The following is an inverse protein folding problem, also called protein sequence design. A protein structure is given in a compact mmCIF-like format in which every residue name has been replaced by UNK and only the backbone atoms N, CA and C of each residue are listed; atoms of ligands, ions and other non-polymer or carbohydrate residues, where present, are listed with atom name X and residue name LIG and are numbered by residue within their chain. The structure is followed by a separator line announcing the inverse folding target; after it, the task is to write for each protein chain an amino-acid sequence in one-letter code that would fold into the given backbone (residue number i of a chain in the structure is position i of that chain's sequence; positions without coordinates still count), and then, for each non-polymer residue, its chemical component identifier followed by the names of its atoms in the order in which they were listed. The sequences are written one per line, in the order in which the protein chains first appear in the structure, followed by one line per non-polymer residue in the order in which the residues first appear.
data_IF_359762010100
#
_entry.id   IF_359762010100
#
_cell.length_a   1.000
_cell.length_b   1.000
_cell.length_c   1.000
_cell.angle_alpha   90.00
_cell.angle_beta   90.00
_cell.angle_gamma   90.00
#
_symmetry.space_group_name_H-M   'P 1'
#
loop_
_entity.id
_entity.type
_entity.pdbx_description
1 polymer ?
#
# COMPACT_ATOMS: atom_id res chain seq x y z
N UNK A 1 -11.39 17.30 26.66
CA UNK A 1 -10.81 17.03 25.32
C UNK A 1 -10.42 15.55 25.40
N UNK A 2 -11.37 14.58 25.21
CA UNK A 2 -10.71 13.28 24.84
C UNK A 2 -9.48 12.95 24.48
N UNK A 3 -8.77 12.60 24.89
CA UNK A 3 -7.63 11.86 24.02
C UNK A 3 -8.25 10.72 23.31
N UNK A 4 -8.25 11.19 21.63
CA UNK A 4 -8.47 9.68 21.07
C UNK A 4 -7.15 9.20 20.91
N UNK A 5 -7.75 7.77 21.67
CA UNK A 5 -6.72 6.79 21.90
C UNK A 5 -6.50 5.68 20.92
N UNK A 6 -5.28 5.58 19.91
CA UNK A 6 -5.17 4.81 18.70
C UNK A 6 -5.80 3.75 18.83
N UNK A 7 -6.59 3.10 18.23
CA UNK A 7 -7.11 1.57 18.35
C UNK A 7 -6.72 0.31 17.59
N UNK A 8 -5.83 -0.33 17.77
CA UNK A 8 -5.71 -1.63 16.80
C UNK A 8 -6.55 -2.35 16.41
N UNK A 9 -6.71 -2.16 15.12
CA UNK A 9 -8.23 -2.81 14.57
C UNK A 9 -8.13 -4.36 13.69
N UNK A 10 -8.20 -5.24 14.06
CA UNK A 10 -8.30 -6.51 13.01
C UNK A 10 -10.09 -6.95 12.47
N UNK A 11 -9.90 -7.24 11.24
CA UNK A 11 -10.87 -7.64 11.23
C UNK A 11 -11.01 -8.06 9.62
N UNK A 12 -12.27 -8.86 9.56
CA UNK A 12 -11.91 -10.29 8.45
C UNK A 12 -13.18 -9.07 7.44
N UNK A 13 -13.33 -9.12 6.06
CA UNK A 13 -13.92 -8.14 5.01
C UNK A 13 -14.59 -8.77 3.69
N UNK A 14 -15.06 -8.31 3.15
CA UNK A 14 -15.49 -8.78 1.71
C UNK A 14 -15.95 -7.18 1.53
N UNK A 15 -15.06 -7.00 0.24
CA UNK A 15 -15.26 -5.23 -0.28
C UNK A 15 -15.91 -5.97 -2.01
N UNK A 16 -17.19 -5.30 -2.09
CA UNK A 16 -18.56 -5.20 -3.35
C UNK A 16 -18.02 -3.70 -4.10
N UNK A 17 -17.78 -3.85 -5.26
CA UNK A 17 -18.04 -2.52 -6.01
C UNK A 17 -19.58 -2.77 -6.40
N UNK A 18 -20.55 -1.50 -6.03
CA UNK A 18 -21.90 -1.54 -6.62
C UNK A 18 -21.64 -0.63 -8.08
N UNK A 19 -21.79 -0.88 -8.94
CA UNK A 19 -22.24 -0.41 -10.04
C UNK A 19 -23.28 0.67 -10.23
N UNK A 20 -23.61 1.83 -11.47
CA UNK A 20 -24.71 1.99 -11.49
C UNK A 20 -25.91 1.34 -11.82
N UNK A 21 -26.22 0.20 -12.30
CA UNK A 21 -26.98 -0.98 -12.20
C UNK A 21 -27.08 -1.54 -11.03
N UNK A 22 -26.58 -1.34 -9.93
CA UNK A 22 -26.71 -1.97 -8.69
C UNK A 22 -25.91 -3.39 -8.99
N UNK A 23 -25.37 -4.21 -9.82
CA UNK A 23 -24.84 -5.05 -9.42
C UNK A 23 -23.50 -4.92 -8.57
N UNK A 24 -23.14 -6.27 -7.76
CA UNK A 24 -22.34 -6.13 -6.64
C UNK A 24 -21.08 -7.41 -7.51
N UNK A 25 -19.91 -6.61 -7.67
CA UNK A 25 -19.19 -7.58 -7.74
C UNK A 25 -17.72 -7.46 -6.73
N UNK A 26 -17.17 -8.74 -6.05
CA UNK A 26 -16.08 -9.00 -5.37
C UNK A 26 -15.05 -8.56 -5.31
N UNK A 27 -14.66 -7.52 -5.34
CA UNK A 27 -13.12 -7.12 -5.32
C UNK A 27 -11.78 -7.40 -4.49
N UNK A 28 -12.34 -7.44 -3.06
CA UNK A 28 -11.52 -7.97 -2.10
C UNK A 28 -12.04 -9.03 -1.32
N UNK A 29 -11.74 -9.94 -0.74
CA UNK A 29 -11.68 -10.64 -0.06
C UNK A 29 -10.12 -10.78 1.11
N UNK A 30 -10.79 -10.63 2.84
CA UNK A 30 -9.75 -11.16 3.69
C UNK A 30 -9.70 -12.04 4.26
N UNK A 31 -8.86 -13.14 4.30
CA UNK A 31 -9.38 -14.60 4.93
C UNK A 31 -8.58 -14.36 6.92
N UNK A 32 -9.45 -15.21 7.60
CA UNK A 32 -9.32 -15.21 9.12
C UNK A 32 -7.60 -15.42 10.02
N UNK A 33 -6.94 -15.65 8.25
CA UNK A 33 -5.86 -16.38 8.58
C UNK A 33 -4.57 -14.97 8.55
N UNK A 34 -5.09 -14.02 7.19
CA UNK A 34 -4.91 -12.68 7.08
C UNK A 34 -5.93 -12.03 7.14
N UNK A 35 -5.83 -11.58 8.44
CA UNK A 35 -7.02 -10.18 8.36
C UNK A 35 -6.22 -9.08 8.19
N UNK A 36 -7.01 -8.18 8.05
CA UNK A 36 -6.98 -6.46 7.64
C UNK A 36 -6.73 -6.04 8.84
N UNK A 37 -5.80 -5.60 9.27
CA UNK A 37 -5.07 -4.95 10.78
C UNK A 37 -4.43 -3.63 10.12
N UNK A 38 -5.27 -2.56 10.80
CA UNK A 38 -4.50 -1.19 11.03
C UNK A 38 -4.59 -0.80 12.11
N UNK A 39 -4.48 0.68 12.10
CA UNK A 39 -4.29 1.33 13.90
C UNK A 39 -5.14 2.88 13.26
N UNK A 40 -5.80 2.91 13.82
CA UNK A 40 -6.65 4.25 13.80
C UNK A 40 -6.11 5.59 13.53
N UNK A 41 -6.26 6.55 12.89
CA UNK A 41 -5.59 7.87 13.41
C UNK A 41 -4.60 8.27 11.99
N UNK A 42 -3.68 7.23 11.51
CA UNK A 42 -2.56 7.13 10.45
C UNK A 42 -3.06 6.98 9.15
N UNK A 43 -4.38 6.91 8.66
CA UNK A 43 -4.74 7.43 7.35
C UNK A 43 -4.14 5.62 6.79
N UNK A 44 -4.26 4.71 7.11
CA UNK A 44 -4.07 3.63 6.50
C UNK A 44 -5.61 2.66 6.33
N UNK A 45 -6.22 3.60 6.36
CA UNK A 45 -7.71 2.58 6.27
C UNK A 45 -8.73 4.26 5.58
N UNK A 46 -9.36 3.80 4.83
CA UNK A 46 -10.55 4.68 4.24
C UNK A 46 -11.34 5.20 5.96
N UNK A 47 -11.11 6.70 5.93
CA UNK A 47 -11.28 7.49 7.13
C UNK A 47 -13.00 7.00 7.66
N UNK A 48 -14.09 6.89 6.38
CA UNK A 48 -15.49 6.37 6.87
C UNK A 48 -15.62 5.05 7.15
N UNK A 49 -14.51 4.01 6.89
CA UNK A 49 -14.59 2.48 7.29
C UNK A 49 -13.73 2.53 8.56
N UNK A 50 -12.79 3.31 8.95
CA UNK A 50 -12.36 3.63 10.07
C UNK A 50 -13.05 4.04 11.48
N UNK A 51 -14.13 5.04 10.82
CA UNK A 51 -14.92 5.70 11.95
C UNK A 51 -15.80 4.58 11.98
N UNK A 52 -16.78 3.83 11.48
CA UNK A 52 -17.32 2.63 11.74
C UNK A 52 -16.64 1.87 12.86
N UNK A 53 -15.74 0.79 12.11
CA UNK A 53 -15.14 0.03 13.26
C UNK A 53 -14.44 0.06 14.04
N UNK A 54 -14.05 1.70 14.43
CA UNK A 54 -13.60 2.01 15.86
C UNK A 54 -14.88 2.14 17.08
N UNK A 55 -15.89 2.02 16.47
CA UNK A 55 -17.19 2.05 17.26
C UNK A 55 -18.08 0.34 17.35
N UNK A 56 -17.53 -0.62 16.62
CA UNK A 56 -18.15 -2.19 17.12
C UNK A 56 -16.94 -3.09 17.80
N UNK A 57 -17.31 -3.57 18.52
CA UNK A 57 -16.73 -4.53 19.54
C UNK A 57 -16.44 -5.75 18.83
N UNK A 58 -15.36 -6.15 19.81
CA UNK A 58 -14.69 -7.57 19.04
C UNK A 58 -15.25 -8.79 18.88
N UNK A 59 -15.82 -9.35 17.54
CA UNK A 59 -17.20 -10.08 16.96
C UNK A 59 -18.19 -9.36 16.71
N UNK A 60 -17.89 -8.67 16.33
CA UNK A 60 -19.41 -7.49 15.91
C UNK A 60 -19.39 -8.06 14.32
N UNK A 61 -20.54 -8.04 13.74
CA UNK A 61 -20.97 -7.79 12.29
C UNK A 61 -21.18 -6.44 11.91
N UNK A 62 -20.46 -6.43 10.65
CA UNK A 62 -20.59 -5.06 9.94
C UNK A 62 -20.91 -5.42 8.05
N UNK A 63 -22.00 -4.66 7.88
CA UNK A 63 -22.50 -4.57 6.34
C UNK A 63 -22.90 -2.86 5.97
N UNK A 64 -22.68 -2.24 5.46
CA UNK A 64 -22.38 -0.63 4.75
C UNK A 64 -22.09 -0.60 3.93
N UNK A 65 -22.62 0.14 3.20
CA UNK A 65 -22.35 0.74 2.00
C UNK A 65 -21.27 2.29 2.34
N UNK A 66 -20.36 2.69 1.48
CA UNK A 66 -19.93 4.15 1.22
C UNK A 66 -20.07 4.59 0.23
N UNK A 67 -20.62 5.61 0.01
CA UNK A 67 -20.77 6.50 -0.94
C UNK A 67 -19.18 6.74 -1.88
N UNK A 68 -19.40 7.18 -3.12
CA UNK A 68 -18.38 7.86 -4.03
C UNK A 68 -17.66 8.95 -3.23
N UNK A 69 -17.86 9.64 -2.49
CA UNK A 69 -17.04 10.99 -1.90
C UNK A 69 -16.60 9.80 -0.87
N UNK A 70 -16.78 9.53 -0.12
CA UNK A 70 -16.21 8.56 0.73
C UNK A 70 -15.28 7.66 0.84
N UNK A 71 -15.24 7.35 -0.72
CA UNK A 71 -14.29 6.52 -0.21
C UNK A 71 -13.58 6.87 -1.69
N UNK A 72 -13.16 6.24 -2.68
CA UNK A 72 -12.18 6.73 -3.47
C UNK A 72 -12.22 7.95 -4.47
N UNK A 73 -13.42 8.31 -4.36
CA UNK A 73 -13.96 10.00 -5.38
C UNK A 73 -14.81 9.44 -6.42
N UNK A 74 -15.05 10.44 -6.93
CA UNK A 74 -15.84 9.93 -8.39
C UNK A 74 -14.61 9.68 -9.33
N UNK A 75 -14.90 9.32 -10.63
CA UNK A 75 -14.21 8.95 -11.80
C UNK A 75 -14.04 10.10 -12.80
N UNK A 76 -12.88 11.24 -12.86
CA UNK A 76 -12.48 12.38 -13.54
C UNK A 76 -11.87 11.76 -14.93
N UNK A 77 -12.74 11.94 -15.76
CA UNK A 77 -12.44 11.53 -17.32
C UNK A 77 -10.76 12.64 -17.43
N UNK A 78 -10.63 13.54 -16.70
CA UNK A 78 -9.29 14.60 -16.69
C UNK A 78 -8.38 13.90 -16.43
N UNK A 79 -8.59 13.05 -15.54
CA UNK A 79 -7.52 11.69 -15.16
C UNK A 79 -6.69 10.26 -16.42
N UNK A 80 -7.31 10.73 -17.26
CA UNK A 80 -6.86 9.66 -18.50
C UNK A 80 -6.18 10.49 -19.26
N UNK A 81 -5.20 10.41 -19.34
CA UNK A 81 -4.40 10.91 -20.17
C UNK A 81 -3.41 10.16 -21.60
N UNK A 82 -2.88 10.74 -22.34
CA UNK A 82 -2.40 10.24 -23.26
C UNK A 82 -0.70 10.38 -23.42
N UNK A 83 -0.13 9.01 -23.11
CA UNK A 83 1.43 9.57 -22.97
C UNK A 83 1.92 9.12 -24.15
N UNK A 84 3.51 9.72 -24.43
CA UNK A 84 3.96 8.91 -25.64
C UNK A 84 4.14 7.07 -25.14
N UNK A 85 4.16 6.69 -26.41
CA UNK A 85 4.99 5.69 -26.31
C UNK A 85 5.95 4.83 -26.16
N UNK A 86 7.18 6.11 -26.63
CA UNK A 86 8.94 6.10 -26.30
C UNK A 86 8.50 6.15 -25.38
N UNK A 87 7.96 6.49 -23.86
CA UNK A 87 8.01 6.36 -22.52
C UNK A 87 8.37 5.25 -21.90
N UNK A 88 7.98 4.26 -22.67
CA UNK A 88 7.43 2.78 -22.57
C UNK A 88 8.65 2.16 -23.78
N UNK A 89 9.37 2.23 -23.97
CA UNK A 89 10.32 1.39 -24.65
C UNK A 89 11.83 1.08 -24.28
N UNK A 90 12.34 0.38 -23.69
CA UNK A 90 13.75 -0.20 -22.95
C UNK A 90 14.59 -0.55 -24.16
N UNK A 91 15.48 -0.64 -24.45
CA UNK A 91 16.63 -0.43 -25.71
C UNK A 91 15.93 -0.13 -27.20
N UNK A 92 14.97 0.52 -27.30
CA UNK A 92 14.90 1.19 -28.55
C UNK A 92 13.46 0.08 -29.01
N UNK A 93 12.87 -0.88 -27.72
CA UNK A 93 11.87 -1.66 -28.28
C UNK A 93 10.86 -1.43 -27.06
N UNK A 94 9.31 -1.19 -27.61
CA UNK A 94 8.30 -1.08 -26.89
C UNK A 94 8.29 -2.16 -25.81
N UNK A 95 7.83 -2.22 -24.59
CA UNK A 95 7.63 -3.00 -23.49
C UNK A 95 6.17 -3.82 -23.67
N UNK A 96 6.01 -4.90 -25.04
CA UNK A 96 4.79 -5.27 -24.55
C UNK A 96 4.35 -6.63 -23.53
N UNK A 97 5.64 -6.60 -22.94
CA UNK A 97 5.32 -7.36 -21.75
C UNK A 97 4.58 -6.97 -20.60
N UNK A 98 5.14 -5.83 -20.49
CA UNK A 98 4.43 -5.34 -18.95
C UNK A 98 3.38 -4.23 -19.45
N UNK A 99 3.18 -3.85 -20.92
CA UNK A 99 2.59 -2.98 -21.30
C UNK A 99 1.55 -3.33 -22.25
N UNK A 100 0.53 -3.60 -21.98
CA UNK A 100 -0.86 -4.31 -22.78
C UNK A 100 -2.49 -3.75 -21.92
N UNK A 101 -3.28 -3.71 -22.97
CA UNK A 101 -4.66 -3.17 -22.45
C UNK A 101 -4.91 -3.77 -21.12
N UNK A 102 -5.21 -2.79 -20.49
CA UNK A 102 -5.64 -3.84 -18.64
C UNK A 102 -4.64 -3.76 -17.81
N UNK A 103 -3.29 -3.37 -18.46
CA UNK A 103 -2.24 -3.51 -17.59
C UNK A 103 -2.40 -2.07 -16.33
N UNK A 104 -1.63 -2.31 -15.20
CA UNK A 104 -1.38 -1.83 -13.85
C UNK A 104 -0.25 -1.29 -14.24
N UNK A 105 0.60 -0.19 -14.52
CA UNK A 105 1.89 0.24 -14.63
C UNK A 105 2.23 1.15 -13.85
N UNK A 106 3.16 1.18 -13.02
CA UNK A 106 4.04 2.30 -12.14
C UNK A 106 3.88 3.67 -12.68
N UNK A 107 3.42 4.83 -12.63
CA UNK A 107 4.17 5.61 -13.34
C UNK A 107 4.65 7.02 -12.13
N UNK A 108 5.70 7.37 -12.38
CA UNK A 108 6.30 8.46 -11.68
C UNK A 108 5.81 9.86 -12.34
N UNK A 109 5.52 10.71 -11.83
CA UNK A 109 5.66 12.33 -11.97
C UNK A 109 6.91 13.02 -11.82
N UNK A 110 7.02 14.32 -12.42
CA UNK A 110 8.47 15.47 -11.89
C UNK A 110 8.43 15.02 -10.61
N UNK A 111 7.57 15.70 -10.02
CA UNK A 111 7.70 15.53 -8.34
C UNK A 111 8.40 14.22 -8.16
N UNK A 112 7.99 13.79 -8.74
CA UNK A 112 8.75 12.30 -7.79
C UNK A 112 7.44 11.52 -7.07
N UNK A 113 6.63 11.67 -6.96
CA UNK A 113 5.14 10.79 -6.88
C UNK A 113 4.90 9.51 -7.76
N UNK A 114 4.38 8.76 -7.13
CA UNK A 114 4.21 7.07 -7.90
C UNK A 114 2.90 7.21 -7.89
N UNK A 115 2.14 6.90 -9.26
CA UNK A 115 1.29 6.76 -9.23
C UNK A 115 0.83 5.40 -10.18
N UNK A 116 0.03 4.81 -9.95
CA UNK A 116 -0.20 2.82 -10.33
C UNK A 116 -1.58 3.76 -11.56
N UNK A 117 -1.32 3.49 -12.90
CA UNK A 117 -1.76 3.44 -13.89
C UNK A 117 -2.66 2.51 -14.69
N UNK A 118 -3.88 2.63 -15.07
CA UNK A 118 -4.22 1.49 -16.20
C UNK A 118 -4.55 2.05 -17.07
N UNK A 119 -3.64 0.65 -18.14
CA UNK A 119 -3.79 1.08 -19.38
C UNK A 119 -5.14 0.79 -20.61
N UNK A 120 -5.75 1.81 -20.60
CA UNK A 120 -7.13 1.47 -21.52
C UNK A 120 -7.00 1.43 -23.09
N UNK A 121 -5.63 1.78 -23.61
CA UNK A 121 -5.44 1.86 -25.02
C UNK A 121 -4.25 1.87 -25.47
N UNK A 122 -3.43 1.54 -26.20
CA UNK A 122 -2.31 1.25 -27.34
C UNK A 122 -2.50 2.04 -28.61
N UNK A 123 -2.19 2.66 -29.09
CA UNK A 123 -1.89 2.86 -30.35
C UNK A 123 -0.28 3.53 -31.01
N UNK A 124 -0.23 3.76 -32.18
CA UNK A 124 0.70 3.36 -33.06
C UNK A 124 1.78 4.61 -31.95
N UNK A 125 1.48 5.46 -31.64
CA UNK A 125 3.02 6.84 -31.62
C UNK A 125 1.96 7.03 -29.84
N UNK A 126 0.92 6.47 -29.46
CA UNK A 126 0.09 6.87 -27.70
C UNK A 126 -0.25 5.65 -27.03
N UNK A 127 0.33 5.63 -25.63
CA UNK A 127 -0.75 4.91 -24.95
C UNK A 127 -1.24 5.26 -23.85
N UNK A 128 -2.70 5.69 -24.13
CA UNK A 128 -4.07 5.74 -23.16
C UNK A 128 -4.15 5.44 -21.66
N UNK A 129 -3.71 6.11 -20.82
CA UNK A 129 -3.85 5.45 -19.41
C UNK A 129 -4.62 6.52 -18.59
N UNK A 130 -4.99 5.44 -17.71
CA UNK A 130 -6.36 6.26 -16.47
C UNK A 130 -5.42 6.34 -15.19
N UNK A 131 -5.47 7.27 -14.68
CA UNK A 131 -4.96 7.87 -13.08
C UNK A 131 -5.87 7.61 -12.35
N UNK A 132 -6.91 7.28 -12.65
CA UNK A 132 -8.27 7.18 -11.27
C UNK A 132 -8.13 5.87 -10.37
N UNK A 133 -8.28 5.94 -9.73
CA UNK A 133 -8.02 4.62 -8.73
C UNK A 133 -9.34 3.69 -9.62
N UNK A 134 -8.68 2.31 -9.11
CA UNK A 134 -9.71 1.76 -9.88
C UNK A 134 -10.80 1.28 -9.55
N UNK A 135 -11.22 1.64 -8.26
CA UNK A 135 -12.55 1.62 -7.48
C UNK A 135 -13.51 3.38 -7.39
N UNK A 136 -12.42 4.01 -8.14
CA UNK A 136 -13.33 5.38 -8.32
C UNK A 136 -14.94 5.25 -9.26
N UNK A 137 -15.33 5.95 -8.70
CA UNK A 137 -16.60 6.09 -9.46
C UNK A 137 -17.58 5.05 -8.94
N UNK A 138 -17.57 4.32 -8.24
CA UNK A 138 -18.44 2.59 -7.12
C UNK A 138 -18.83 3.11 -6.39
N UNK A 139 -19.67 2.57 -5.47
CA UNK A 139 -20.12 2.91 -4.51
C UNK A 139 -19.41 1.76 -3.75
N UNK A 140 -19.03 1.43 -2.76
CA UNK A 140 -18.68 0.28 -1.89
C UNK A 140 -19.13 -0.03 -1.04
N UNK A 141 -19.49 -1.49 -0.72
CA UNK A 141 -20.10 -2.18 0.23
C UNK A 141 -18.97 -3.32 0.97
N UNK A 142 -18.35 -2.65 1.96
CA UNK A 142 -17.67 -3.80 3.07
C UNK A 142 -18.99 -4.68 3.73
N UNK A 143 -18.83 -5.76 3.86
CA UNK A 143 -19.16 -6.90 5.14
C UNK A 143 -18.32 -8.08 5.61
N UNK A 144 -18.44 -7.46 6.71
CA UNK A 144 -17.55 -8.46 7.42
C UNK A 144 -17.59 -8.61 8.66
N UNK A 145 -16.91 -9.26 10.27
CA UNK A 145 -16.89 -8.75 11.08
C UNK A 145 -15.41 -8.29 12.23
N UNK A 146 -15.63 -7.59 13.17
CA UNK A 146 -14.54 -7.25 13.19
C UNK A 146 -13.77 -8.43 14.56
N UNK A 147 -12.67 -8.78 14.08
CA UNK A 147 -11.78 -9.67 15.24
C UNK A 147 -11.11 -9.45 16.17
N UNK A 148 -10.42 -8.12 16.37
CA UNK A 148 -9.81 -7.40 17.18
C UNK A 148 -10.16 -6.30 17.38
N UNK A 149 -10.67 -5.52 18.60
CA UNK A 149 -10.76 -4.23 18.87
C UNK A 149 -10.11 -3.88 20.22
N UNK A 150 -8.89 -3.09 20.01
CA UNK A 150 -8.06 -2.65 21.41
C UNK A 150 -7.03 -1.39 21.30
N UNK A 151 -6.64 -0.93 22.31
CA UNK A 151 -5.97 0.03 22.54
C UNK A 151 -4.41 -0.05 22.05
N UNK A 152 -4.04 0.48 20.83
CA UNK A 152 -2.61 0.24 20.12
C UNK A 152 -1.64 0.29 21.23
N UNK A 153 -0.88 -0.32 21.36
CA UNK A 153 0.50 0.01 22.06
C UNK A 153 1.56 0.43 21.41
N UNK A 154 2.47 1.35 22.00
CA UNK A 154 3.21 2.25 22.26
C UNK A 154 4.41 1.99 20.61
N UNK A 155 4.80 0.20 21.16
CA UNK A 155 5.55 -0.35 20.44
C UNK A 155 4.82 -0.70 18.88
N UNK A 156 3.96 -1.63 18.48
CA UNK A 156 3.08 -1.46 17.48
C UNK A 156 2.50 -0.33 16.53
N UNK A 157 2.39 1.19 17.42
CA UNK A 157 2.75 2.54 16.58
C UNK A 157 3.99 2.76 16.21
N UNK A 158 4.93 2.63 16.83
CA UNK A 158 6.36 2.70 16.45
C UNK A 158 6.54 1.81 15.32
N UNK A 159 6.21 0.68 15.25
CA UNK A 159 6.43 0.11 14.32
C UNK A 159 5.57 0.27 12.87
N UNK A 160 4.53 0.71 13.09
CA UNK A 160 3.55 1.31 11.64
C UNK A 160 4.64 2.68 10.94
N UNK A 161 4.96 3.41 12.45
CA UNK A 161 5.55 4.70 11.52
C UNK A 161 7.02 4.09 11.06
N UNK A 162 7.80 3.63 11.65
CA UNK A 162 9.02 3.29 10.66
C UNK A 162 8.63 2.47 9.59
N UNK A 163 7.72 1.56 9.36
CA UNK A 163 7.31 0.96 8.16
C UNK A 163 7.06 2.64 7.12
N UNK A 164 5.71 3.21 7.50
CA UNK A 164 5.57 4.33 6.90
C UNK A 164 6.46 5.14 5.91
N UNK A 165 7.56 5.61 7.34
CA UNK A 165 8.98 6.50 6.88
C UNK A 165 9.58 5.64 6.32
N UNK A 166 9.71 4.29 5.75
CA UNK A 166 10.56 4.21 4.10
C UNK A 166 11.45 3.65 5.44
N UNK A 167 11.84 3.39 6.79
CA UNK A 167 12.77 2.82 7.84
C UNK A 167 13.05 1.82 7.23
N UNK A 168 14.59 1.24 6.79
CA UNK A 168 15.15 0.03 6.09
C UNK A 168 15.76 0.17 7.57
N UNK A 169 15.53 -1.73 7.11
CA UNK A 169 16.05 -2.56 8.54
C UNK A 169 16.58 -2.32 9.84
N UNK A 170 15.60 -2.28 10.57
CA UNK A 170 15.14 -2.65 11.98
C UNK A 170 16.32 -4.14 12.00
N UNK A 171 17.22 -3.88 11.33
CA UNK A 171 17.92 -5.50 11.85
C UNK A 171 18.00 -5.68 13.09
N UNK A 172 17.02 -6.88 13.39
CA UNK A 172 17.52 -7.81 15.23
C UNK A 172 18.22 -8.62 14.70
N UNK A 173 19.39 -8.02 15.18
CA UNK A 173 20.88 -9.04 14.81
C UNK A 173 20.11 -9.95 16.05
N UNK A 174 19.69 -10.54 16.37
CA UNK A 174 19.25 -11.68 17.77
C UNK A 174 20.47 -12.50 17.44
N UNK A 175 21.43 -12.39 18.10
CA UNK A 175 22.55 -13.37 18.67
C UNK A 175 23.91 -13.63 18.18
N UNK A 176 24.42 -11.80 18.33
CA UNK A 176 25.71 -12.19 18.68
C UNK A 176 26.26 -12.16 20.34
N UNK A 177 26.25 -13.42 21.06
CA UNK A 177 26.66 -13.95 22.10
C UNK A 177 28.52 -14.09 21.43
N UNK A 178 28.97 -12.72 21.56
CA UNK A 178 30.36 -13.22 21.69
C UNK A 178 30.90 -11.47 22.29
N UNK A 179 31.58 -11.65 23.64
CA UNK A 179 32.03 -10.64 24.63
C UNK A 179 33.13 -10.20 23.58
N UNK A 180 32.72 -8.38 22.88
CA UNK A 180 33.68 -7.33 22.43
C UNK A 180 32.93 -6.77 21.78
N UNK A 181 32.39 -5.14 22.70
CA UNK A 181 31.93 -4.16 22.14
C UNK A 181 32.64 -3.36 20.80
N UNK A 182 31.29 -3.89 20.12
CA UNK A 182 31.44 -2.05 19.00
C UNK A 182 31.23 -1.19 19.53
N UNK A 183 32.53 -0.56 20.06
CA UNK A 183 32.55 1.05 20.12
C UNK A 183 33.07 1.54 18.70
N UNK A 184 32.29 2.12 18.01
CA UNK A 184 32.46 3.10 16.91
C UNK A 184 31.36 3.87 15.89
N UNK A 185 31.29 5.08 16.56
CA UNK A 185 30.55 6.28 15.48
C UNK A 185 31.42 5.96 14.81
N UNK A 186 30.64 6.27 13.62
CA UNK A 186 30.95 6.57 12.27
C UNK A 186 29.79 5.81 11.34
N UNK A 187 29.23 7.07 10.56
CA UNK A 187 28.42 6.89 9.31
C UNK A 187 29.06 6.26 8.25
N UNK A 188 28.06 5.93 7.54
CA UNK A 188 28.32 4.90 6.26
C UNK A 188 29.01 6.13 4.91
N UNK A 189 30.03 5.81 5.25
CA UNK A 189 31.02 7.57 4.25
C UNK A 189 31.08 6.03 2.90
N UNK A 190 30.86 6.56 2.04
CA UNK A 190 31.53 6.29 0.49
C UNK A 190 32.84 5.83 0.88
N UNK A 191 33.31 4.40 0.37
CA UNK A 191 34.84 4.26 0.01
C UNK A 191 34.92 3.65 -1.84
N UNK A 192 35.56 4.88 -2.15
CA UNK A 192 35.87 4.29 -3.72
C UNK A 192 37.37 3.41 -3.14
N UNK A 193 37.15 2.44 -4.39
CA UNK A 193 38.55 1.69 -4.52
C UNK A 193 39.60 1.17 -3.94
N UNK A 194 40.07 -0.16 -3.80
CA UNK A 194 41.65 -0.84 -3.96
C UNK A 194 41.32 -1.07 -2.68
N UNK A 195 41.57 -2.56 -2.54
CA UNK A 195 42.41 -3.70 -2.58
C UNK A 195 41.88 -5.04 -1.61
N UNK A 196 42.56 -5.94 -2.37
CA UNK A 196 42.19 -7.48 -2.36
C UNK A 196 42.49 -7.99 -0.60
N UNK A 197 41.54 -8.75 -0.47
CA UNK A 197 42.00 -10.53 0.16
C UNK A 197 41.28 -10.31 1.25
N UNK A 198 40.51 -11.33 1.44
CA UNK A 198 40.09 -12.55 2.79
C UNK A 198 38.92 -11.75 4.19
N UNK A 199 37.97 -12.11 4.11
CA UNK A 199 37.10 -12.22 4.97
C UNK A 199 35.96 -11.87 4.73
N UNK A 200 35.20 -12.76 4.33
CA UNK A 200 33.66 -13.32 4.08
C UNK A 200 32.81 -12.65 5.23
N UNK A 201 31.86 -12.03 5.10
CA UNK A 201 30.72 -12.03 5.99
C UNK A 201 29.81 -12.23 5.09
N UNK A 202 28.47 -12.33 5.22
CA UNK A 202 27.27 -11.67 4.73
C UNK A 202 26.61 -12.43 3.51
N UNK A 203 26.50 -13.55 3.08
CA UNK A 203 25.72 -13.99 2.09
C UNK A 203 24.70 -14.85 2.82
N UNK A 204 23.33 -14.77 2.19
CA UNK A 204 21.88 -15.34 2.14
C UNK A 204 21.00 -14.46 2.82
N UNK A 205 20.65 -14.12 2.59
CA UNK A 205 18.94 -13.63 2.92
C UNK A 205 18.31 -14.45 2.15
N UNK A 206 17.74 -15.45 2.07
CA UNK A 206 16.38 -16.30 1.83
C UNK A 206 14.92 -15.59 1.78
#
# INVERSE_FOLDING_TARGET
MEKETNKLIAAHYQLFTINENGERNLVEETTQEQPFVFITGFGTALDAFEDILKNLGRGEKFDFELDKDKSFGEYDPKRVIELNKEMFTVDGHFDSKNIFKGAQIPLKNEDGNFFIAKVLEISADKVKVDLNHPLAGNKLNFKGYVIENREATNDEIQTLLNHMNGGGCSGHCGGCENEGGCKGEGGCGRHDEKHSKEGGCCGHCH
#
